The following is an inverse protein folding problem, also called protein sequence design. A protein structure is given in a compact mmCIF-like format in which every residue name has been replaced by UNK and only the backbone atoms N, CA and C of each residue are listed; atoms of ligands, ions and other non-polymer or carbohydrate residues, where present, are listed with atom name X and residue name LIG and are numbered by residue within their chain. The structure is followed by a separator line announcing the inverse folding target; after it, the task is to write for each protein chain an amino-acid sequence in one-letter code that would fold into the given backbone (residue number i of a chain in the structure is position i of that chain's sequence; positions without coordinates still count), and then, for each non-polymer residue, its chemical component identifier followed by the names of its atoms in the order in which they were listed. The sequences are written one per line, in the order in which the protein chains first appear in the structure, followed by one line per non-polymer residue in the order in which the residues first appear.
data_IF_237296964045
#
_entry.id   IF_237296964045
#
_cell.length_a   1.000
_cell.length_b   1.000
_cell.length_c   1.000
_cell.angle_alpha   90.00
_cell.angle_beta   90.00
_cell.angle_gamma   90.00
#
_symmetry.space_group_name_H-M   'P 1'
#
loop_
_entity.id
_entity.type
_entity.pdbx_description
1 polymer ?
#
# COMPACT_ATOMS: atom_id res chain seq x y z
N UNK A 1 -23.72 17.33 2.99
CA UNK A 1 -22.56 17.01 3.94
C UNK A 1 -21.56 17.26 3.27
N UNK A 2 -20.85 18.82 3.95
CA UNK A 2 -19.39 18.53 2.84
C UNK A 2 -18.22 17.79 3.45
N UNK A 3 -18.22 17.94 1.60
CA UNK A 3 -16.87 16.39 1.60
C UNK A 3 -15.75 17.66 2.03
N UNK A 4 -14.53 17.15 3.21
CA UNK A 4 -13.59 17.74 3.63
C UNK A 4 -12.91 17.38 2.31
N UNK A 5 -11.75 18.47 2.20
CA UNK A 5 -10.92 18.86 0.87
C UNK A 5 -9.99 16.93 1.52
N UNK A 6 -10.20 16.44 0.45
CA UNK A 6 -9.00 15.62 -0.15
C UNK A 6 -7.45 16.65 0.31
N UNK A 7 -6.80 16.45 1.85
CA UNK A 7 -5.84 17.13 1.72
C UNK A 7 -4.44 16.64 0.13
N UNK A 8 -3.77 17.33 0.04
CA UNK A 8 -2.81 17.46 -1.01
C UNK A 8 -1.85 15.96 -0.38
N UNK A 9 -1.64 16.48 0.53
CA UNK A 9 -0.86 15.16 1.68
C UNK A 9 -1.36 14.03 1.76
N UNK A 10 -2.57 13.92 1.47
CA UNK A 10 -3.35 12.42 2.17
C UNK A 10 -3.22 11.23 0.67
N UNK A 11 -3.38 12.68 -0.64
CA UNK A 11 -3.30 12.28 -2.03
C UNK A 11 -2.13 11.23 -2.37
N UNK A 12 -0.99 12.31 -2.13
CA UNK A 12 0.64 11.94 -2.05
C UNK A 12 0.94 10.21 -1.42
N UNK A 13 0.44 10.61 0.14
CA UNK A 13 0.84 9.41 0.84
C UNK A 13 -0.17 8.33 -0.04
N UNK A 14 -1.42 8.12 -0.14
CA UNK A 14 -2.13 7.28 -0.48
C UNK A 14 -1.41 6.46 -1.94
N UNK A 15 -1.22 7.37 -2.92
CA UNK A 15 -0.52 7.38 -4.14
C UNK A 15 1.20 7.05 -3.92
N UNK A 16 1.95 7.47 -3.26
CA UNK A 16 3.23 6.43 -2.52
C UNK A 16 2.60 5.01 -1.95
N UNK A 17 1.75 4.88 -1.05
CA UNK A 17 1.36 3.44 -1.14
C UNK A 17 1.28 2.57 -1.96
N UNK A 18 0.46 2.97 -2.62
CA UNK A 18 -0.06 2.27 -3.55
C UNK A 18 0.75 1.82 -5.24
N UNK A 19 2.00 2.40 -5.23
CA UNK A 19 3.26 2.43 -5.75
C UNK A 19 3.90 1.27 -4.93
N UNK A 20 4.03 1.65 -4.30
CA UNK A 20 5.02 0.42 -2.88
C UNK A 20 4.01 -0.77 -2.66
N UNK A 21 3.01 -0.61 -2.40
CA UNK A 21 2.29 -1.98 -2.14
C UNK A 21 2.20 -3.07 -3.49
N UNK A 22 1.75 -2.09 -5.25
CA UNK A 22 2.06 -2.91 -6.04
C UNK A 22 3.15 -3.83 -6.31
N UNK A 23 4.63 -3.20 -6.01
CA UNK A 23 5.55 -4.23 -5.92
C UNK A 23 5.67 -5.57 -5.12
N UNK A 24 4.88 -5.18 -4.10
CA UNK A 24 4.38 -6.71 -3.55
C UNK A 24 3.46 -7.53 -3.73
N UNK A 25 2.66 -6.96 -4.45
CA UNK A 25 1.65 -7.93 -4.71
C UNK A 25 2.14 -8.86 -6.00
N UNK A 26 2.85 -7.69 -7.12
CA UNK A 26 3.92 -8.70 -8.18
C UNK A 26 4.58 -9.92 -7.31
N UNK A 27 5.13 -9.12 -6.60
CA UNK A 27 5.70 -11.02 -5.93
C UNK A 27 5.09 -11.87 -5.17
N UNK A 28 4.36 -11.28 -4.59
CA UNK A 28 3.86 -12.09 -3.92
C UNK A 28 2.98 -13.67 -5.23
N UNK A 29 2.34 -12.47 -5.91
CA UNK A 29 1.62 -13.40 -7.25
C UNK A 29 2.90 -14.38 -7.98
N UNK A 30 4.14 -13.63 -8.37
CA UNK A 30 5.25 -14.34 -9.25
C UNK A 30 5.27 -16.25 -7.48
N UNK A 31 6.04 -15.62 -6.37
CA UNK A 31 6.21 -16.46 -5.24
C UNK A 31 5.01 -17.47 -5.67
N UNK A 32 3.76 -17.51 -5.76
CA UNK A 32 2.72 -18.48 -5.18
C UNK A 32 2.87 -19.03 -7.04
N UNK A 33 3.02 -18.57 -8.01
CA UNK A 33 3.19 -19.27 -9.05
C UNK A 33 4.41 -20.17 -9.12
N UNK A 34 5.39 -19.57 -9.01
CA UNK A 34 6.35 -20.50 -8.60
C UNK A 34 6.48 -21.51 -7.70
N UNK A 35 6.07 -21.47 -6.38
CA UNK A 35 5.54 -22.46 -6.06
C UNK A 35 4.69 -23.77 -6.26
N UNK A 36 3.40 -23.41 -7.36
CA UNK A 36 2.73 -24.26 -7.83
C UNK A 36 1.92 -23.70 -6.86
N UNK A 37 1.63 -23.21 -5.97
CA UNK A 37 0.23 -22.64 -5.37
C UNK A 37 -0.32 -21.82 -5.85
N UNK A 38 -1.10 -21.36 -7.05
CA UNK A 38 -1.74 -19.97 -7.65
C UNK A 38 -3.36 -20.03 -6.66
N UNK A 39 -3.08 -19.27 -5.71
CA UNK A 39 -4.27 -18.91 -5.20
C UNK A 39 -4.89 -17.56 -5.73
N UNK A 40 -6.09 -17.52 -6.46
CA UNK A 40 -6.41 -16.17 -7.08
C UNK A 40 -6.43 -14.99 -6.13
N UNK A 41 -6.23 -14.07 -6.47
CA UNK A 41 -6.26 -12.58 -5.77
C UNK A 41 -5.32 -12.49 -4.85
N UNK A 42 -4.32 -13.87 -4.45
CA UNK A 42 -3.30 -13.41 -3.37
C UNK A 42 -2.31 -12.13 -3.85
N UNK A 43 -2.15 -11.69 -5.19
CA UNK A 43 -1.46 -11.06 -5.33
C UNK A 43 -1.83 -9.31 -4.91
N UNK A 44 -3.46 -8.87 -5.07
CA UNK A 44 -4.43 -7.90 -5.11
C UNK A 44 -4.07 -7.95 -2.91
N UNK A 45 -4.25 -8.62 -2.57
CA UNK A 45 -4.61 -8.63 -1.08
C UNK A 45 -2.96 -8.58 -0.35
N UNK A 46 -2.05 -9.01 -0.76
CA UNK A 46 -0.27 -8.64 -0.55
C UNK A 46 -0.05 -7.29 -1.05
N UNK A 47 -0.91 -6.60 -2.18
CA UNK A 47 -0.78 -5.16 -2.38
C UNK A 47 -1.34 -4.52 -1.40
N UNK A 48 -2.97 -4.87 -1.12
CA UNK A 48 -3.30 -4.22 0.03
C UNK A 48 -2.97 -3.65 0.83
N UNK A 49 -2.27 -5.02 1.51
CA UNK A 49 -1.84 -5.13 2.55
C UNK A 49 -0.46 -3.86 3.16
N UNK A 50 0.27 -4.30 2.17
CA UNK A 50 1.28 -3.82 1.79
C UNK A 50 1.41 -2.11 2.05
N UNK A 51 0.12 -1.89 0.86
CA UNK A 51 -0.12 -0.18 0.70
C UNK A 51 -0.88 0.27 2.23
N UNK A 52 -1.67 -0.02 2.97
CA UNK A 52 -1.39 0.10 3.93
C UNK A 52 -0.50 -0.02 5.50
N UNK A 53 0.40 -0.72 5.23
CA UNK A 53 1.77 -0.50 6.25
C UNK A 53 2.67 0.29 5.65
N UNK A 54 2.40 0.77 4.55
CA UNK A 54 3.75 1.98 3.60
C UNK A 54 3.05 3.43 4.00
N UNK A 55 1.52 3.05 4.10
CA UNK A 55 0.47 4.00 4.53
C UNK A 55 0.60 4.44 5.94
N UNK A 56 0.66 3.51 6.82
CA UNK A 56 0.96 4.15 7.95
C UNK A 56 2.46 4.37 8.49
N UNK A 57 3.57 3.94 7.58
CA UNK A 57 4.86 4.09 7.94
C UNK A 57 5.24 5.56 7.64
N UNK A 58 4.57 5.91 6.46
CA UNK A 58 5.01 7.11 6.05
C UNK A 58 3.92 8.42 7.03
N UNK A 59 2.82 7.94 7.70
CA UNK A 59 2.02 8.57 8.14
C UNK A 59 2.45 8.88 9.75
N UNK A 60 3.40 7.75 10.06
CA UNK A 60 4.19 7.98 11.30
C UNK A 60 5.64 8.86 11.15
N UNK A 61 6.22 8.57 9.93
CA UNK A 61 7.48 9.31 9.82
C UNK A 61 7.37 11.08 9.60
N UNK A 62 6.31 11.08 9.19
CA UNK A 62 6.21 12.68 9.48
C UNK A 62 5.63 13.19 10.24
N UNK A 63 4.94 12.17 11.12
CA UNK A 63 4.76 13.09 12.88
C UNK A 63 5.70 12.74 13.56
N UNK A 64 6.91 11.61 13.60
CA UNK A 64 8.09 11.70 13.91
C UNK A 64 8.90 13.28 13.42
N UNK A 65 8.94 13.81 12.42
CA UNK A 65 9.43 14.69 11.71
C UNK A 65 8.81 16.27 12.18
N UNK A 66 7.97 16.35 12.89
CA UNK A 66 7.02 17.24 13.22
C UNK A 66 7.10 17.94 15.05
N UNK A 67 8.00 17.01 15.42
CA UNK A 67 8.51 17.16 17.21
C UNK A 67 9.82 17.63 17.49
#
# INVERSE_FOLDING_TARGET
MPRKPFTLRQTFLGGAALIAGSGVGTLAEAVTTRSGHTYPGVGQVAAAAAALWVLEKLNLLIDDDTE
#
